data_IF_051123661000
#
_entry.id   IF_051123661000
#
_cell.length_a   1.000
_cell.length_b   1.000
_cell.length_c   1.000
_cell.angle_alpha   90.00
_cell.angle_beta   90.00
_cell.angle_gamma   90.00
#
_symmetry.space_group_name_H-M   'P 1'
#
loop_
_entity.id
_entity.type
_entity.pdbx_description
1 polymer ?
#
# COMPACT_ATOMS: atom_id res chain seq x y z
N UNK A 1 -13.79 5.13 14.03
CA UNK A 1 -13.46 4.12 12.98
C UNK A 1 -11.75 3.55 13.15
N UNK A 2 -11.41 3.06 13.80
CA UNK A 2 -9.67 2.89 13.53
C UNK A 2 -9.30 2.77 11.97
N UNK A 3 -8.74 4.12 11.72
CA UNK A 3 -8.01 3.88 10.53
C UNK A 3 -6.62 3.57 10.43
N UNK A 4 -6.31 2.13 10.01
CA UNK A 4 -4.68 1.83 9.84
C UNK A 4 -3.68 2.86 9.05
N UNK A 5 -2.37 3.35 9.39
CA UNK A 5 -1.84 4.05 9.00
C UNK A 5 -1.23 3.17 7.97
N UNK A 6 -0.35 4.19 6.79
CA UNK A 6 0.07 3.21 6.10
C UNK A 6 1.51 2.64 6.60
N UNK A 7 2.31 2.30 7.70
CA UNK A 7 3.09 1.75 8.09
C UNK A 7 2.51 0.30 8.41
N UNK A 8 1.35 0.40 9.54
CA UNK A 8 0.13 -0.81 9.66
C UNK A 8 0.08 -1.96 8.84
N UNK A 9 -0.20 -0.77 7.14
CA UNK A 9 -0.81 -1.66 6.42
C UNK A 9 0.46 -2.56 5.78
N UNK A 10 1.75 -1.86 5.47
CA UNK A 10 3.03 -2.14 5.34
C UNK A 10 3.04 -3.63 6.28
N UNK A 11 3.33 -3.45 7.41
CA UNK A 11 3.44 -4.67 8.50
C UNK A 11 2.08 -5.78 7.80
N UNK A 12 0.97 -5.57 7.57
CA UNK A 12 0.37 -6.66 7.22
C UNK A 12 0.15 -7.30 6.25
N UNK A 13 1.01 -6.35 4.73
CA UNK A 13 1.25 -6.75 3.62
C UNK A 13 2.52 -7.53 3.40
N UNK A 14 3.44 -7.45 4.74
CA UNK A 14 4.67 -8.09 4.63
C UNK A 14 4.15 -9.76 5.28
N UNK A 15 3.23 -9.52 6.31
CA UNK A 15 2.67 -11.01 6.81
C UNK A 15 2.21 -11.71 5.54
N UNK A 16 1.26 -10.68 5.16
CA UNK A 16 0.66 -11.71 3.54
C UNK A 16 1.59 -12.15 2.75
N UNK A 17 2.64 -11.88 2.84
CA UNK A 17 3.53 -12.26 1.55
C UNK A 17 4.52 -13.17 2.26
N UNK A 18 4.37 -13.36 3.56
CA UNK A 18 4.71 -14.71 4.13
C UNK A 18 3.52 -15.64 4.48
N UNK A 19 2.26 -15.69 4.10
CA UNK A 19 1.28 -16.65 4.73
C UNK A 19 1.69 -17.45 4.24
N UNK A 20 1.19 -18.57 4.57
CA UNK A 20 1.12 -20.32 4.22
C UNK A 20 -0.30 -20.09 3.70
N UNK A 21 -1.29 -19.85 4.07
CA UNK A 21 -2.73 -19.81 4.16
C UNK A 21 -3.33 -18.09 4.40
N UNK A 22 -4.35 -18.03 3.73
CA UNK A 22 -5.22 -16.60 3.34
C UNK A 22 -6.38 -17.16 3.55
N UNK A 23 -7.09 -16.68 4.65
CA UNK A 23 -9.00 -16.81 4.46
C UNK A 23 -9.20 -15.58 4.68
N UNK A 24 -10.63 -14.87 3.80
CA UNK A 24 -10.72 -13.59 3.96
C UNK A 24 -12.40 -13.51 4.53
N UNK A 25 -12.84 -12.91 5.01
CA UNK A 25 -14.45 -13.35 5.54
C UNK A 25 -15.10 -11.57 5.67
N UNK A 26 -15.70 -12.23 4.66
CA UNK A 26 -16.46 -10.43 4.55
C UNK A 26 -17.67 -10.60 5.92
N UNK A 27 -17.33 -9.56 7.18
CA UNK A 27 -18.07 -9.03 8.19
C UNK A 27 -19.36 -8.45 7.62
N UNK A 28 -18.85 -7.10 7.44
CA UNK A 28 -19.97 -6.42 6.77
C UNK A 28 -19.56 -5.37 5.75
N UNK A 29 -20.89 -4.51 4.80
CA UNK A 29 -20.74 -3.52 3.83
C UNK A 29 -19.40 -3.39 3.13
N UNK A 30 -18.45 -2.94 3.99
CA UNK A 30 -17.22 -2.00 3.85
C UNK A 30 -15.67 -2.68 4.53
N UNK A 31 -15.92 -3.71 5.37
CA UNK A 31 -15.18 -4.54 6.03
C UNK A 31 -15.02 -5.68 5.60
N UNK A 32 -13.89 -5.90 6.08
CA UNK A 32 -13.55 -7.44 5.82
C UNK A 32 -12.77 -7.90 6.89
N UNK A 33 -12.06 -9.41 6.77
CA UNK A 33 -12.00 -9.64 8.06
C UNK A 33 -10.59 -10.74 7.50
N UNK A 34 -9.23 -10.43 7.75
CA UNK A 34 -8.25 -11.32 6.90
C UNK A 34 -7.72 -11.97 7.56
N UNK A 35 -7.52 -13.61 7.54
CA UNK A 35 -6.80 -14.34 8.95
C UNK A 35 -5.72 -14.60 8.02
N UNK A 36 -4.48 -14.95 8.35
CA UNK A 36 -3.38 -15.07 7.68
C UNK A 36 -2.41 -16.03 8.73
N UNK A 37 -2.18 -17.21 8.27
CA UNK A 37 -1.76 -18.06 8.87
C UNK A 37 0.25 -18.54 8.54
N UNK A 38 1.21 -18.48 9.18
CA UNK A 38 2.45 -18.29 8.69
C UNK A 38 3.12 -19.87 8.86
N UNK A 39 1.99 -20.82 9.50
CA UNK A 39 2.73 -22.00 9.40
C UNK A 39 2.58 -22.64 11.54
N UNK A 40 2.95 -21.58 11.90
CA UNK A 40 2.81 -21.84 13.64
C UNK A 40 1.54 -20.68 14.23
N UNK A 41 1.45 -19.25 13.67
CA UNK A 41 0.53 -18.65 14.70
C UNK A 41 -0.62 -18.48 13.18
N UNK A 42 -1.89 -18.00 13.90
CA UNK A 42 -3.08 -17.51 13.24
C UNK A 42 -3.30 -15.72 13.95
N UNK A 43 -3.05 -15.23 12.49
CA UNK A 43 -3.05 -13.73 12.57
C UNK A 43 -4.58 -12.81 12.21
N UNK A 44 -5.26 -12.19 12.99
CA UNK A 44 -6.24 -11.47 12.67
C UNK A 44 -6.23 -10.01 12.38
N UNK A 45 -6.81 -9.74 11.14
CA UNK A 45 -6.82 -8.37 10.75
C UNK A 45 -8.06 -7.50 10.20
N UNK A 46 -8.62 -6.55 10.60
CA UNK A 46 -9.68 -6.31 10.19
C UNK A 46 -9.59 -4.95 8.98
N UNK A 47 -9.84 -5.13 7.81
CA UNK A 47 -9.70 -4.14 6.77
C UNK A 47 -10.38 -3.36 6.58
N UNK A 48 -10.76 -1.99 5.66
CA UNK A 48 -11.82 -1.87 4.75
C UNK A 48 -11.29 -2.39 3.67
N UNK A 49 -12.85 -2.66 2.85
CA UNK A 49 -12.08 -3.66 1.31
C UNK A 49 -11.27 -2.75 0.59
N UNK A 50 -11.16 -1.70 0.50
CA UNK A 50 -9.92 -0.55 -0.51
C UNK A 50 -8.72 -1.67 -0.10
N UNK A 51 -8.14 -1.71 1.43
CA UNK A 51 -7.09 -1.83 2.24
C UNK A 51 -6.97 -3.01 1.77
N UNK A 52 -7.65 -4.38 1.68
CA UNK A 52 -7.82 -5.26 1.26
C UNK A 52 -6.98 -5.60 0.10
N UNK A 53 -7.75 -4.62 -0.92
CA UNK A 53 -7.35 -4.81 -2.60
C UNK A 53 -6.02 -4.51 -2.59
N UNK A 54 -5.38 -3.29 -1.55
CA UNK A 54 -4.17 -2.67 -1.95
C UNK A 54 -3.10 -3.87 -1.60
N UNK A 55 -3.43 -4.23 0.02
CA UNK A 55 -2.48 -5.57 0.27
C UNK A 55 -2.51 -6.42 -0.57
N UNK A 56 -4.07 -7.05 -1.04
CA UNK A 56 -3.50 -8.41 -1.96
C UNK A 56 -3.22 -8.10 -3.19
N UNK A 57 -3.07 -6.47 -3.69
CA UNK A 57 -1.84 -6.14 -5.40
C UNK A 57 -0.31 -6.29 -4.49
N UNK A 58 -0.14 -6.47 -3.49
CA UNK A 58 0.99 -6.43 -2.50
C UNK A 58 1.70 -4.60 -2.85
N UNK A 59 0.49 -3.61 -2.89
CA UNK A 59 1.09 -2.37 -2.82
C UNK A 59 1.98 -1.95 -1.60
N UNK A 60 1.53 -2.20 -0.78
CA UNK A 60 2.68 -1.72 0.12
C UNK A 60 3.78 -2.25 0.07
N UNK A 61 4.33 -3.02 -0.19
CA UNK A 61 5.79 -3.65 -0.19
C UNK A 61 6.48 -3.62 -1.46
N UNK A 62 5.55 -4.29 -3.03
CA UNK A 62 6.28 -4.25 -4.15
C UNK A 62 6.11 -2.82 -5.00
N UNK A 63 4.77 -2.60 -4.95
CA UNK A 63 4.75 -1.08 -5.93
C UNK A 63 5.51 -0.01 -5.14
N UNK A 64 5.25 -0.03 -3.58
CA UNK A 64 5.69 1.77 -3.10
C UNK A 64 7.63 1.39 -3.49
N UNK A 65 8.19 0.22 -3.27
CA UNK A 65 9.55 -0.15 -3.51
C UNK A 65 9.49 0.84 -4.97
N UNK A 66 9.26 -0.05 -6.17
CA UNK A 66 9.12 0.32 -7.75
C UNK A 66 8.76 1.86 -7.64
N UNK A 67 8.04 2.62 -7.36
CA UNK A 67 7.72 4.35 -7.16
C UNK A 67 9.03 4.50 -6.51
N UNK A 68 9.03 4.69 -5.33
CA UNK A 68 10.48 5.06 -4.35
C UNK A 68 11.73 5.32 -5.45
N UNK A 69 11.91 3.56 -5.61
CA UNK A 69 13.18 3.33 -6.44
C UNK A 69 13.01 4.49 -7.97
N UNK A 70 11.83 4.75 -8.48
CA UNK A 70 12.14 5.72 -9.75
C UNK A 70 11.82 7.03 -9.48
N UNK A 71 11.22 7.25 -8.13
CA UNK A 71 11.58 9.20 -7.50
C UNK A 71 12.62 9.04 -7.13
N UNK A 72 13.68 8.15 -6.64
CA UNK A 72 14.99 8.56 -6.43
C UNK A 72 16.01 8.60 -7.30
N UNK A 73 15.67 7.58 -7.94
CA UNK A 73 16.68 7.34 -9.10
C UNK A 73 16.36 8.44 -10.51
N UNK A 74 15.24 8.78 -10.54
CA UNK A 74 14.98 9.31 -11.80
C UNK A 74 13.36 10.69 -11.61
N UNK A 75 12.54 10.44 -11.92
CA UNK A 75 11.13 11.29 -11.66
C UNK A 75 10.11 10.20 -12.02
N UNK A 76 8.87 10.82 -11.24
CA UNK A 76 7.84 10.65 -10.87
C UNK A 76 6.82 11.49 -11.48
N UNK A 77 5.72 10.95 -12.64
CA UNK A 77 4.40 12.37 -12.61
C UNK A 77 3.20 12.07 -11.62
N UNK A 78 2.75 12.95 -11.09
CA UNK A 78 1.71 12.78 -9.98
C UNK A 78 0.57 13.85 -10.08
N UNK A 79 -1.00 12.89 -10.68
CA UNK A 79 -2.16 13.49 -11.14
C UNK A 79 -2.67 12.95 -9.54
N UNK A 80 -3.75 14.23 -9.42
CA UNK A 80 -4.15 14.20 -8.28
C UNK A 80 -6.09 14.48 -8.77
N UNK A 81 -6.90 13.35 -9.00
CA UNK A 81 -8.71 13.79 -9.04
C UNK A 81 -9.05 13.61 -7.41
N UNK A 82 -9.47 14.44 -7.20
CA UNK A 82 -10.06 14.34 -5.64
C UNK A 82 -11.72 14.02 -6.35
N UNK A 83 -12.46 13.74 -7.33
CA UNK A 83 -14.13 13.41 -7.70
C UNK A 83 -13.74 11.82 -6.95
N UNK A 84 -12.11 11.06 -7.34
CA UNK A 84 -12.37 9.89 -7.39
C UNK A 84 -12.31 9.27 -5.43
N UNK A 85 -13.07 8.75 -5.22
CA UNK A 85 -13.27 8.11 -3.42
C UNK A 85 -11.47 7.78 -3.19
N UNK A 86 -11.76 6.42 -3.48
CA UNK A 86 -10.82 5.58 -3.06
C UNK A 86 -9.37 5.41 -3.99
N UNK A 87 -9.02 6.00 -5.00
CA UNK A 87 -7.95 6.13 -5.56
C UNK A 87 -7.43 7.42 -6.08
N UNK A 88 -7.56 8.47 -5.26
CA UNK A 88 -7.21 10.00 -5.99
C UNK A 88 -6.28 10.53 -6.64
N UNK A 89 -5.04 9.73 -6.31
CA UNK A 89 -3.93 10.18 -6.79
C UNK A 89 -3.81 9.11 -7.97
N UNK A 90 -2.76 9.31 -8.98
CA UNK A 90 -1.97 8.56 -9.95
C UNK A 90 -0.75 8.45 -10.33
N UNK A 91 0.21 7.82 -9.57
CA UNK A 91 1.73 8.02 -10.04
C UNK A 91 2.06 7.11 -11.01
N UNK A 92 2.66 8.18 -12.21
CA UNK A 92 3.62 7.71 -13.35
C UNK A 92 5.00 7.47 -13.41
N UNK A 93 5.58 6.50 -13.53
CA UNK A 93 6.98 5.97 -13.26
C UNK A 93 7.29 6.06 -14.56
N UNK A 94 8.98 6.17 -14.92
CA UNK A 94 9.18 6.44 -16.29
C UNK A 94 9.37 5.89 -17.24
N UNK A 95 9.45 4.21 -16.93
CA UNK A 95 8.77 3.67 -18.24
C UNK A 95 7.23 3.56 -18.63
N UNK A 96 6.00 4.39 -17.82
CA UNK A 96 4.92 4.44 -18.02
C UNK A 96 3.98 4.01 -17.63
N UNK A 97 4.54 2.76 -16.43
CA UNK A 97 3.90 2.09 -15.21
C UNK A 97 3.09 3.04 -14.20
N UNK A 98 1.60 2.67 -14.09
CA UNK A 98 0.61 3.85 -13.51
C UNK A 98 0.48 2.95 -12.35
N UNK A 99 0.53 3.58 -10.82
CA UNK A 99 0.23 3.28 -9.62
C UNK A 99 -1.09 4.13 -9.25
N UNK A 100 -1.35 4.02 -8.51
CA UNK A 100 -3.30 4.19 -7.63
C UNK A 100 -2.92 4.31 -6.68
N UNK A 101 -3.19 5.19 -5.70
CA UNK A 101 -3.10 5.11 -4.25
C UNK A 101 -3.81 6.56 -3.68
N UNK A 102 -4.14 6.64 -2.41
CA UNK A 102 -4.98 7.78 -1.92
C UNK A 102 -3.39 9.07 -1.30
N UNK A 103 -4.09 10.04 -0.52
CA UNK A 103 -3.16 11.32 -0.42
C UNK A 103 -2.55 10.97 0.52
N UNK A 104 -2.57 10.30 2.08
CA UNK A 104 -1.76 9.83 2.74
C UNK A 104 -0.40 8.79 2.44
N UNK A 105 -0.83 7.59 1.89
CA UNK A 105 0.09 7.04 0.77
C UNK A 105 1.18 7.71 -0.04
N UNK A 106 0.57 8.50 -1.01
CA UNK A 106 0.89 9.60 -1.43
C UNK A 106 2.43 10.54 -0.47
N UNK A 107 1.87 11.25 0.58
CA UNK A 107 3.06 11.29 1.51
C UNK A 107 3.82 10.97 2.27
N UNK A 108 3.37 9.55 2.20
CA UNK A 108 4.44 8.20 3.23
C UNK A 108 5.33 8.55 2.06
N UNK A 109 5.26 8.06 0.39
CA UNK A 109 6.05 7.70 -0.16
C UNK A 109 6.82 8.76 -0.55
N UNK A 110 6.43 9.88 -0.65
CA UNK A 110 7.37 11.48 -0.81
C UNK A 110 8.22 11.53 0.22
N UNK A 111 7.67 11.35 1.27
CA UNK A 111 8.65 11.18 2.67
C UNK A 111 9.76 10.21 2.63
N UNK A 112 10.05 9.27 1.82
CA UNK A 112 10.75 8.22 1.34
C UNK A 112 11.84 8.69 0.61
N UNK A 113 11.30 8.78 -0.40
CA UNK A 113 11.85 9.33 -1.76
C UNK A 113 12.56 10.87 -0.84
N UNK A 114 12.42 11.94 -0.22
CA UNK A 114 12.86 12.61 0.20
C UNK A 114 14.30 12.62 1.19
N UNK A 115 14.11 11.77 1.90
CA UNK A 115 14.90 11.34 3.28
C UNK A 115 15.93 10.84 2.11
N UNK A 116 15.44 9.39 1.60
CA UNK A 116 16.72 8.90 0.49
C UNK A 116 17.61 9.65 -0.43
N UNK A 117 16.93 10.86 -1.24
CA UNK A 117 17.29 11.74 -1.97
C UNK A 117 18.47 12.75 -1.34
N UNK A 118 18.40 12.96 0.48
CA UNK A 118 19.02 13.57 1.56
C UNK A 118 20.14 12.93 1.88
N UNK A 119 20.46 11.79 1.61
CA UNK A 119 21.33 10.71 2.01
C UNK A 119 22.43 10.23 1.14
N UNK A 120 21.69 10.58 -0.37
CA UNK A 120 23.13 10.57 -1.34
C UNK A 120 23.46 11.52 -1.40
N UNK A 121 23.61 13.03 -1.32
CA UNK A 121 23.89 14.28 -0.98
C UNK A 121 25.19 14.35 0.15
#
# INVERSE_FOLDING_TARGET
MIKLSVEELIEINDFYNGATRVTITHATGSMVLLELYDGRDLEEFILSKRDLIMVLRNFYVEDICDIVHSGVCGHIDVKIDKKIEHYPVQITVEDGHKYFCNLEELKYINGIIDYQKEKLI
#
